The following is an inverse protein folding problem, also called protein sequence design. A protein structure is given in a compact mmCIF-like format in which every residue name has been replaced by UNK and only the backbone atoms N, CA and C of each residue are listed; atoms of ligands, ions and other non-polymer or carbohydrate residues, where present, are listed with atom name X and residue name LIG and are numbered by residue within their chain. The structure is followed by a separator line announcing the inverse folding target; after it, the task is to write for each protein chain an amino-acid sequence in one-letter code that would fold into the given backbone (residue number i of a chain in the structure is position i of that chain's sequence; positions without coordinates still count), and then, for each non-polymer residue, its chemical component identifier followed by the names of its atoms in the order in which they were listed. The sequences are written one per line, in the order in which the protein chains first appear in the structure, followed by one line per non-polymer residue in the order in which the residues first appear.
data_IF_006323102811
#
_entry.id   IF_006323102811
#
_cell.length_a   1.000
_cell.length_b   1.000
_cell.length_c   1.000
_cell.angle_alpha   90.00
_cell.angle_beta   90.00
_cell.angle_gamma   90.00
#
_symmetry.space_group_name_H-M   'P 1'
#
loop_
_entity.id
_entity.type
_entity.pdbx_description
1 polymer ?
#
# COMPACT_ATOMS: atom_id res chain seq x y z
N UNK A 1 -0.70 -8.65 -5.57
CA UNK A 1 -0.05 -7.46 -5.95
C UNK A 1 0.93 -7.40 -4.64
N UNK A 2 2.06 -7.20 -5.28
CA UNK A 2 3.33 -6.78 -4.13
C UNK A 2 3.05 -5.03 -3.42
N UNK A 3 3.61 -4.80 -2.38
CA UNK A 3 4.06 -4.20 -2.05
C UNK A 3 5.88 -4.01 -0.73
N UNK A 4 6.86 -2.88 -1.62
CA UNK A 4 7.91 -3.08 -1.00
C UNK A 4 8.91 -1.87 -0.52
N UNK A 5 9.45 -1.64 -0.61
CA UNK A 5 10.38 -0.53 -0.07
C UNK A 5 11.33 -0.12 -1.08
N UNK A 6 11.63 1.23 -1.41
CA UNK A 6 12.63 1.77 -2.00
C UNK A 6 14.49 0.84 -1.21
N UNK A 7 15.46 1.15 -2.04
CA UNK A 7 16.37 0.63 -1.36
C UNK A 7 16.67 1.68 -0.27
N UNK A 8 17.78 1.10 0.36
CA UNK A 8 17.75 1.70 1.59
C UNK A 8 17.30 2.28 2.47
N UNK A 9 16.09 1.56 2.91
CA UNK A 9 14.77 1.63 3.39
C UNK A 9 15.16 1.99 5.32
N UNK A 10 14.35 2.95 5.43
CA UNK A 10 14.63 2.59 7.02
C UNK A 10 13.33 1.84 7.90
N UNK A 11 13.21 1.93 9.03
CA UNK A 11 11.98 1.18 9.77
C UNK A 11 11.07 1.55 9.40
N UNK A 12 10.46 3.15 9.37
CA UNK A 12 9.48 3.13 9.25
C UNK A 12 8.41 3.00 8.02
N UNK A 13 9.46 3.23 6.78
CA UNK A 13 9.28 2.60 5.54
C UNK A 13 8.68 1.18 5.81
N UNK A 14 9.47 0.51 5.99
CA UNK A 14 9.25 -1.24 6.20
C UNK A 14 8.15 -1.45 7.08
N UNK A 15 8.01 -1.12 8.23
CA UNK A 15 6.73 -0.83 9.27
C UNK A 15 5.75 -0.81 8.44
N UNK A 16 5.25 0.34 7.22
CA UNK A 16 4.13 0.80 6.35
C UNK A 16 3.56 -0.22 5.67
N UNK A 17 5.09 -0.60 4.91
CA UNK A 17 4.61 -1.98 4.11
C UNK A 17 4.31 -3.07 5.01
N UNK A 18 4.55 -3.96 6.23
CA UNK A 18 4.23 -4.65 6.79
C UNK A 18 2.17 -4.32 7.51
N UNK A 19 2.46 -3.43 7.52
CA UNK A 19 1.00 -3.36 8.20
C UNK A 19 0.34 -3.17 7.22
N UNK A 20 0.51 -2.61 5.81
CA UNK A 20 -0.07 -2.52 4.76
C UNK A 20 -0.18 -3.83 4.74
N UNK A 21 0.35 -4.02 3.97
CA UNK A 21 0.14 -6.02 3.55
C UNK A 21 -0.43 -6.72 5.03
N UNK A 22 -0.50 -6.53 6.28
CA UNK A 22 -1.39 -7.01 6.91
C UNK A 22 -2.80 -6.60 7.26
N UNK A 23 -2.85 -5.34 7.13
CA UNK A 23 -4.59 -5.04 6.59
C UNK A 23 -5.08 -5.62 5.20
N UNK A 24 -4.33 -5.64 4.24
CA UNK A 24 -5.05 -6.37 2.94
C UNK A 24 -4.55 -7.56 2.54
N UNK A 25 -4.91 -8.62 2.85
CA UNK A 25 -4.94 -9.78 2.67
C UNK A 25 -4.03 -10.27 1.32
N UNK A 26 -4.82 -9.25 0.24
CA UNK A 26 -4.55 -9.44 -1.26
C UNK A 26 -2.89 -8.80 -1.69
N UNK A 27 -2.18 -8.09 -0.49
CA UNK A 27 -1.18 -7.05 -0.61
C UNK A 27 0.21 -8.28 -0.06
N UNK A 28 1.04 -8.47 -0.90
CA UNK A 28 2.43 -9.32 -0.27
C UNK A 28 3.21 -8.08 0.10
N UNK A 29 3.55 -8.20 0.80
CA UNK A 29 5.41 -7.65 1.35
C UNK A 29 6.05 -8.42 1.12
N UNK A 30 7.11 -7.78 0.17
CA UNK A 30 8.37 -8.68 -0.19
C UNK A 30 9.37 -7.64 0.01
N UNK A 31 10.35 -8.38 1.25
CA UNK A 31 11.63 -7.64 1.40
C UNK A 31 12.49 -7.10 0.27
N UNK A 32 12.36 -5.77 -0.18
CA UNK A 32 13.60 -5.24 -0.91
C UNK A 32 14.78 -5.82 -1.34
N UNK A 33 15.26 -5.43 -0.20
CA UNK A 33 16.89 -6.54 -0.16
C UNK A 33 17.88 -5.84 -1.59
N UNK A 34 18.83 -6.16 -2.10
CA UNK A 34 19.68 -5.98 -2.67
C UNK A 34 18.57 -5.98 -4.43
N UNK A 35 17.49 -6.52 -4.35
CA UNK A 35 16.54 -6.25 -5.90
C UNK A 35 16.76 -5.38 -6.33
N UNK A 36 16.51 -5.56 -7.47
CA UNK A 36 16.66 -3.92 -8.66
C UNK A 36 15.28 -4.02 -8.76
N UNK A 37 14.61 -2.97 -9.46
CA UNK A 37 13.37 -2.66 -10.00
C UNK A 37 12.79 -3.61 -10.84
N UNK A 38 13.69 -3.77 -11.84
CA UNK A 38 13.78 -4.54 -12.85
C UNK A 38 13.17 -6.16 -12.50
N UNK A 39 13.78 -6.96 -11.65
CA UNK A 39 13.17 -8.00 -11.01
C UNK A 39 11.70 -7.97 -10.58
N UNK A 40 11.71 -6.65 -9.40
CA UNK A 40 10.94 -7.03 -8.92
C UNK A 40 9.37 -7.13 -9.99
N UNK A 41 9.66 -5.87 -11.19
CA UNK A 41 8.48 -5.96 -12.14
C UNK A 41 8.39 -7.23 -12.94
N UNK A 42 9.43 -7.84 -13.13
CA UNK A 42 9.57 -9.15 -14.35
C UNK A 42 8.58 -9.95 -13.10
N UNK A 43 9.12 -10.26 -11.56
CA UNK A 43 8.23 -11.03 -10.85
C UNK A 43 6.60 -10.59 -10.67
N UNK A 44 6.12 -9.06 -10.45
CA UNK A 44 4.81 -8.78 -10.53
C UNK A 44 3.75 -9.11 -11.61
N UNK A 45 5.02 -8.78 -12.85
CA UNK A 45 4.41 -9.32 -14.17
C UNK A 45 3.88 -10.90 -14.31
N UNK A 46 5.11 -11.71 -13.88
CA UNK A 46 4.63 -13.36 -14.01
C UNK A 46 3.32 -13.23 -12.76
N UNK A 47 2.89 -12.86 -11.80
CA UNK A 47 1.78 -12.96 -10.68
C UNK A 47 0.94 -12.39 -11.31
N UNK A 48 0.73 -11.55 -12.74
CA UNK A 48 -0.35 -11.29 -12.95
C UNK A 48 -0.98 -10.11 -12.56
N UNK A 49 -0.21 -9.41 -12.32
CA UNK A 49 -0.25 -7.93 -11.13
C UNK A 49 -0.61 -6.86 -12.38
N UNK A 50 -1.68 -5.77 -11.91
CA UNK A 50 -1.95 -4.70 -12.55
C UNK A 50 -1.11 -3.19 -11.92
N UNK A 51 -0.18 -3.68 -10.64
CA UNK A 51 -0.15 -2.82 -10.15
C UNK A 51 0.88 -3.27 -8.47
N UNK A 52 1.73 -2.79 -8.98
CA UNK A 52 3.30 -2.66 -7.99
C UNK A 52 3.27 -1.58 -7.03
N UNK A 53 3.39 -1.73 -5.68
CA UNK A 53 3.58 -0.60 -4.88
C UNK A 53 4.88 -0.18 -4.08
N UNK A 54 5.86 1.12 -4.10
CA UNK A 54 6.80 0.63 -3.30
C UNK A 54 6.87 2.27 -1.92
N UNK A 55 7.24 2.02 -1.35
CA UNK A 55 7.62 3.04 -0.66
C UNK A 55 8.60 3.37 -0.15
N UNK A 56 8.80 4.80 -0.41
CA UNK A 56 10.04 5.50 -0.42
C UNK A 56 9.80 6.53 0.04
N UNK A 57 10.69 7.53 0.41
CA UNK A 57 11.04 8.76 1.09
C UNK A 57 10.42 10.07 0.11
N UNK A 58 10.12 10.82 0.74
CA UNK A 58 10.48 12.70 -0.21
C UNK A 58 10.01 13.47 0.49
N UNK A 59 11.05 14.41 0.56
CA UNK A 59 11.06 15.72 1.88
C UNK A 59 10.79 15.45 3.31
N UNK A 60 11.24 14.16 3.73
CA UNK A 60 11.28 13.65 5.20
C UNK A 60 9.87 12.78 5.49
N UNK A 61 8.87 12.88 4.48
CA UNK A 61 7.70 12.44 4.45
C UNK A 61 7.92 10.83 3.62
N UNK A 62 7.12 9.52 4.47
CA UNK A 62 6.78 8.65 3.59
C UNK A 62 6.14 8.58 2.40
N UNK A 63 6.42 8.27 1.04
CA UNK A 63 5.52 7.59 -0.20
C UNK A 63 5.49 6.96 -0.47
N UNK A 64 4.58 6.85 -0.86
CA UNK A 64 3.79 5.39 -1.52
C UNK A 64 3.39 5.82 -2.93
N UNK A 65 4.69 5.44 -4.09
CA UNK A 65 4.61 5.06 -5.39
C UNK A 65 3.30 4.05 -5.95
N UNK A 66 2.66 4.04 -6.62
CA UNK A 66 2.12 3.15 -7.64
C UNK A 66 2.58 3.13 -8.82
N UNK A 67 2.93 1.82 -9.10
CA UNK A 67 3.35 1.28 -10.58
C UNK A 67 2.32 0.91 -10.97
N UNK A 68 1.74 1.01 -12.70
CA UNK A 68 1.07 0.39 -13.29
C UNK A 68 1.51 -0.69 -14.31
N UNK A 69 1.07 -1.98 -14.22
CA UNK A 69 1.80 -2.51 -15.60
C UNK A 69 1.22 -2.19 -17.10
N UNK A 70 2.31 -1.85 -17.98
CA UNK A 70 1.67 -2.18 -19.71
C UNK A 70 2.59 -2.64 -19.99
N UNK A 71 1.91 -4.17 -20.72
CA UNK A 71 2.11 -5.26 -20.94
C UNK A 71 3.31 -6.25 -20.24
N UNK A 72 4.61 -6.02 -20.32
CA UNK A 72 5.52 -6.49 -19.53
C UNK A 72 6.45 -5.66 -18.31
N UNK A 73 5.98 -4.62 -18.74
CA UNK A 73 7.24 -3.37 -17.95
C UNK A 73 6.06 -2.78 -17.01
N UNK A 74 6.39 -1.87 -16.00
CA UNK A 74 5.43 -1.44 -14.84
C UNK A 74 6.32 0.18 -14.89
N UNK A 75 5.59 1.40 -14.73
CA UNK A 75 5.57 2.31 -15.05
C UNK A 75 4.78 3.42 -13.61
N UNK A 76 5.55 4.33 -13.26
CA UNK A 76 5.19 5.32 -12.35
C UNK A 76 3.54 5.94 -12.89
N UNK A 77 2.49 6.16 -12.02
CA UNK A 77 1.29 6.29 -12.02
C UNK A 77 0.97 7.28 -11.46
N UNK A 78 0.62 7.33 -9.94
CA UNK A 78 0.69 8.08 -9.04
C UNK A 78 1.54 7.74 -7.96
N UNK A 79 1.80 9.09 -7.20
CA UNK A 79 2.21 9.07 -5.99
C UNK A 79 1.93 9.71 -4.50
N UNK A 80 1.75 9.22 -3.35
CA UNK A 80 1.24 10.16 -2.60
C UNK A 80 2.14 10.20 -1.28
N UNK A 81 2.31 11.64 -0.75
CA UNK A 81 2.98 11.46 0.41
C UNK A 81 2.20 11.65 1.80
N UNK A 82 2.40 10.73 2.36
CA UNK A 82 1.34 10.09 3.83
C UNK A 82 2.24 11.18 4.67
N UNK A 83 1.44 10.92 5.58
CA UNK A 83 1.86 11.65 7.04
C UNK A 83 0.74 11.13 8.34
N UNK A 84 1.17 11.15 9.26
CA UNK A 84 0.24 11.12 10.74
C UNK A 84 0.04 10.15 10.18
N UNK A 85 1.02 8.51 10.76
CA UNK A 85 0.93 7.35 10.62
C UNK A 85 0.76 6.73 12.13
N UNK A 86 -0.47 6.16 11.81
CA UNK A 86 -1.23 5.59 13.37
C UNK A 86 -0.69 3.80 13.26
N UNK A 87 -0.38 3.29 13.77
CA UNK A 87 -0.28 1.52 13.97
C UNK A 87 -0.63 1.04 15.10
N UNK A 88 -1.89 0.24 15.16
CA UNK A 88 -2.67 -0.53 16.17
C UNK A 88 -2.18 -2.36 15.69
N UNK A 89 -1.59 -2.75 16.34
CA UNK A 89 -1.49 -4.67 16.14
C UNK A 89 -3.36 -5.26 16.22
N UNK A 90 -3.43 -5.72 15.22
CA UNK A 90 -4.53 -6.70 15.15
C UNK A 90 -4.37 -7.43 16.25
N UNK A 91 -5.47 -8.42 17.10
CA UNK A 91 -5.58 -9.44 17.89
C UNK A 91 -5.37 -10.63 17.00
N UNK A 92 -6.53 -10.41 16.57
CA UNK A 92 -6.30 -11.88 15.21
C UNK A 92 -5.96 -11.60 13.96
N UNK A 93 -5.49 -12.57 12.90
CA UNK A 93 -5.02 -12.61 11.81
C UNK A 93 -6.23 -12.12 10.99
N UNK A 94 -6.04 -11.41 9.98
CA UNK A 94 -7.26 -10.20 9.18
C UNK A 94 -7.18 -11.37 8.32
N UNK A 95 -8.48 -11.73 7.27
CA UNK A 95 -8.32 -12.82 6.41
C UNK A 95 -9.33 -12.18 5.42
N UNK A 96 -10.34 -10.89 5.53
CA UNK A 96 -10.55 -9.85 4.35
C UNK A 96 -10.47 -8.74 4.94
N UNK A 97 -10.32 -7.94 3.54
CA UNK A 97 -10.72 -6.42 3.95
C UNK A 97 -11.32 -5.84 2.69
N UNK A 98 -11.72 -4.57 2.80
CA UNK A 98 -12.56 -4.24 2.15
C UNK A 98 -12.45 -2.48 1.81
N UNK A 99 -11.92 -2.20 1.30
CA UNK A 99 -11.82 -0.32 0.43
C UNK A 99 -12.69 0.35 0.02
N UNK A 100 -12.69 1.54 0.13
CA UNK A 100 -13.63 2.80 -0.62
C UNK A 100 -12.58 3.64 -0.25
N UNK A 101 -13.09 4.66 -1.67
CA UNK A 101 -12.08 5.60 -1.85
C UNK A 101 -11.35 6.02 -2.68
N UNK A 102 -10.52 7.00 -3.21
CA UNK A 102 -10.25 7.34 -4.73
C UNK A 102 -8.44 6.45 -4.44
N UNK A 103 -8.23 6.87 -3.30
CA UNK A 103 -6.77 6.60 -2.93
C UNK A 103 -6.62 4.89 -3.35
N UNK A 104 -7.69 4.08 -2.92
CA UNK A 104 -7.92 2.88 -3.14
C UNK A 104 -8.17 2.41 -4.45
N UNK A 105 -7.16 2.77 -5.42
CA UNK A 105 -7.96 3.25 -7.23
C UNK A 105 -7.11 1.51 -7.88
N UNK A 106 -6.12 1.51 -7.41
CA UNK A 106 -5.05 0.40 -7.53
C UNK A 106 -5.58 -1.29 -6.96
N UNK A 107 -6.68 -0.80 -5.57
CA UNK A 107 -7.02 -2.34 -4.95
C UNK A 107 -8.45 -2.94 -6.24
N UNK A 108 -8.71 -4.09 -6.43
CA UNK A 108 -9.88 -4.80 -6.83
C UNK A 108 -10.78 -4.54 -6.21
N UNK A 109 -12.32 -4.73 -6.69
CA UNK A 109 -13.55 -4.42 -6.02
C UNK A 109 -13.50 -5.88 -4.44
N UNK A 110 -13.12 -4.95 -3.58
CA UNK A 110 -13.50 -6.09 -2.33
C UNK A 110 -14.59 -5.97 -2.17
N UNK A 111 -15.54 -7.22 -1.38
CA UNK A 111 -16.28 -7.82 -0.82
C UNK A 111 -16.80 -6.48 0.78
N UNK A 112 -18.05 -6.33 0.29
CA UNK A 112 -18.96 -5.31 1.70
C UNK A 112 -18.76 -6.20 2.94
N UNK A 113 -18.52 -7.84 2.83
CA UNK A 113 -18.75 -8.10 3.91
C UNK A 113 -17.34 -8.43 4.94
N UNK A 114 -16.48 -7.83 4.35
CA UNK A 114 -15.09 -8.03 5.37
C UNK A 114 -14.94 -7.73 6.54
N UNK A 115 -13.95 -8.39 7.64
CA UNK A 115 -13.33 -7.96 8.13
C UNK A 115 -12.91 -6.85 8.88
N UNK A 116 -12.18 -6.18 8.01
CA UNK A 116 -11.25 -4.69 8.10
C UNK A 116 -12.22 -4.16 6.81
N UNK A 117 -12.99 -2.47 7.31
CA UNK A 117 -13.09 -1.56 6.49
C UNK A 117 -12.32 -0.79 6.40
N UNK A 118 -11.53 -0.56 5.24
CA UNK A 118 -10.89 0.76 4.78
C UNK A 118 -11.97 1.78 4.28
N UNK A 119 -11.31 3.42 4.71
CA UNK A 119 -12.43 4.30 4.05
C UNK A 119 -11.58 5.15 4.35
N UNK A 120 -11.34 5.88 2.92
CA UNK A 120 -11.09 7.75 2.44
C UNK A 120 -12.21 8.58 2.73
N UNK A 121 -11.75 9.45 3.56
CA UNK A 121 -12.65 10.71 4.14
C UNK A 121 -11.55 11.79 3.69
N UNK A 122 -12.28 12.82 2.74
CA UNK A 122 -11.07 13.89 1.89
C UNK A 122 -9.56 13.39 1.98
N UNK A 123 -8.65 13.74 2.98
CA UNK A 123 -7.34 13.42 2.60
C UNK A 123 -7.39 12.04 4.09
N UNK A 124 -7.60 11.36 4.81
CA UNK A 124 -7.54 11.00 5.68
C UNK A 124 -8.17 9.14 5.68
N UNK A 125 -6.99 8.83 5.61
CA UNK A 125 -7.56 6.89 5.04
C UNK A 125 -7.62 6.08 6.63
N UNK A 126 -8.58 5.63 7.09
CA UNK A 126 -8.65 4.95 8.09
C UNK A 126 -9.20 3.39 7.96
N UNK A 127 -8.50 2.81 8.46
CA UNK A 127 -9.11 1.44 8.63
C UNK A 127 -9.23 0.81 9.90
N UNK A 128 -10.37 0.49 9.78
CA UNK A 128 -11.51 -0.14 11.00
C UNK A 128 -11.80 -1.63 10.66
N UNK A 129 -11.54 -2.58 12.47
CA UNK A 129 -12.40 -3.38 12.77
C UNK A 129 -13.40 -2.69 13.38
N UNK A 130 -14.62 -3.61 13.40
CA UNK A 130 -15.75 -2.65 13.90
C UNK A 130 -15.74 -1.39 14.15
N UNK A 131 -15.69 -0.80 15.01
CA UNK A 131 -15.36 1.28 15.17
C UNK A 131 -13.99 1.28 16.11
N UNK A 132 -13.26 -0.18 15.80
CA UNK A 132 -11.67 0.45 16.38
C UNK A 132 -11.08 0.14 15.14
N UNK A 133 -10.28 2.05 15.39
CA UNK A 133 -9.31 2.65 14.07
C UNK A 133 -8.08 1.45 14.72
N UNK A 134 -7.58 0.40 13.30
CA UNK A 134 -5.99 0.17 13.47
C UNK A 134 -5.00 0.42 12.84
N UNK A 135 -5.17 1.22 11.57
CA UNK A 135 -4.79 1.89 10.79
C UNK A 135 -4.64 2.98 9.96
N UNK A 136 -4.23 4.49 10.37
CA UNK A 136 -4.66 5.39 9.64
C UNK A 136 -3.18 5.80 9.31
N UNK A 137 -4.09 7.11 8.08
CA UNK A 137 -2.81 8.27 7.86
C UNK A 137 -3.30 9.29 6.68
N UNK A 138 -2.47 10.51 6.71
CA UNK A 138 -3.00 11.31 6.14
C UNK A 138 -2.73 11.43 4.37
N UNK A 139 -3.14 11.94 3.70
CA UNK A 139 -2.71 11.93 2.36
C UNK A 139 -1.89 13.30 2.08
N UNK A 140 -0.99 14.04 2.45
CA UNK A 140 -0.90 15.52 2.29
C UNK A 140 -0.48 15.85 0.75
N UNK A 141 -0.23 14.88 -0.09
CA UNK A 141 0.04 15.12 -1.73
C UNK A 141 -0.28 14.28 -2.19
N UNK A 142 -1.11 14.47 -3.53
CA UNK A 142 -1.52 13.50 -4.50
C UNK A 142 -0.54 13.93 -5.95
N UNK A 143 0.50 13.17 -6.42
CA UNK A 143 1.17 13.68 -7.68
C UNK A 143 0.45 12.52 -8.89
N UNK A 144 0.24 12.58 -9.78
CA UNK A 144 -0.19 12.08 -11.30
C UNK A 144 0.92 11.70 -12.14
N UNK A 145 1.64 10.77 -12.34
CA UNK A 145 2.57 10.83 -13.44
C UNK A 145 2.25 10.98 -15.11
#
# INVERSE_FOLDING_TARGET
MLITTSRNADIFQKRFCKYFAMFFPEVKHIPRGQHQLRKLFEKASYLGDDFLLIVGRKKGNLELMVYKRKQTSFFPDRSFILTDIFYKKPKDKITSASAKGNFFYFLEKTDSDSEIKATQKENEVVFKIKNEILFSFKILCEEKQ
#
